data_IF_994498963405
#
_entry.id   IF_994498963405
#
_cell.length_a   1.000
_cell.length_b   1.000
_cell.length_c   1.000
_cell.angle_alpha   90.00
_cell.angle_beta   90.00
_cell.angle_gamma   90.00
#
_symmetry.space_group_name_H-M   'P 1'
#
loop_
_entity.id
_entity.type
_entity.pdbx_description
1 polymer ?
#
# COMPACT_ATOMS: atom_id res chain seq x y z
N UNK A 1 80.65 -4.59 -4.97
CA UNK A 1 79.70 -3.88 -3.75
C UNK A 1 79.52 -2.21 -3.83
N UNK A 2 78.02 -2.92 -4.66
CA UNK A 2 77.35 -1.18 -4.66
C UNK A 2 76.32 -0.85 -4.13
N UNK A 3 76.38 -0.29 -3.52
CA UNK A 3 75.70 0.46 -2.00
C UNK A 3 74.42 0.73 -2.17
N UNK A 4 73.33 0.33 -2.10
CA UNK A 4 72.08 0.95 -2.07
C UNK A 4 71.02 1.89 -1.63
N UNK A 5 70.99 3.02 -2.75
CA UNK A 5 70.20 4.11 -2.63
C UNK A 5 68.88 3.90 -1.36
N UNK A 6 69.24 4.74 -0.06
CA UNK A 6 67.79 5.01 0.42
C UNK A 6 66.68 5.89 -0.15
N UNK A 7 65.92 5.64 -0.20
CA UNK A 7 64.56 6.40 -0.88
C UNK A 7 64.15 6.99 0.22
N UNK A 8 64.44 8.39 -0.06
CA UNK A 8 64.12 9.53 0.84
C UNK A 8 62.45 9.72 0.90
N UNK A 9 62.02 9.81 2.16
CA UNK A 9 60.51 9.90 2.32
C UNK A 9 60.36 11.14 3.10
N UNK A 10 59.76 11.77 1.69
CA UNK A 10 59.72 13.34 2.00
C UNK A 10 58.65 13.78 3.09
N UNK A 11 59.04 14.32 4.32
CA UNK A 11 57.88 14.68 5.20
C UNK A 11 57.27 15.52 4.37
N UNK A 12 55.73 15.03 4.48
CA UNK A 12 54.60 16.63 4.36
C UNK A 12 54.42 16.91 5.43
N UNK A 13 55.01 18.09 4.94
CA UNK A 13 54.76 19.50 6.23
C UNK A 13 53.22 19.73 6.23
N UNK A 14 52.36 20.35 7.69
CA UNK A 14 51.08 20.13 8.06
C UNK A 14 50.78 21.62 7.00
N UNK A 15 51.22 22.11 6.63
CA UNK A 15 51.28 23.33 5.61
C UNK A 15 50.85 23.04 4.07
N UNK A 16 51.18 21.53 3.42
CA UNK A 16 50.91 21.00 2.42
C UNK A 16 49.57 20.51 1.98
N UNK A 17 48.56 20.36 3.14
CA UNK A 17 47.29 20.06 2.84
C UNK A 17 46.38 20.65 2.26
N UNK A 18 46.70 21.02 1.48
CA UNK A 18 45.62 22.34 0.39
C UNK A 18 44.05 21.48 0.66
N UNK A 19 43.71 21.65 1.81
CA UNK A 19 41.51 21.65 1.82
C UNK A 19 41.20 22.22 0.65
N UNK A 20 40.54 21.49 -0.25
CA UNK A 20 39.61 22.09 -1.12
C UNK A 20 38.49 22.29 -0.23
N UNK A 21 37.94 23.20 -0.47
CA UNK A 21 36.83 23.63 0.24
C UNK A 21 35.73 23.20 -0.55
N UNK A 22 34.71 21.51 0.42
CA UNK A 22 33.75 21.49 -0.54
C UNK A 22 32.82 22.13 -1.53
N UNK A 23 32.66 22.28 -2.54
CA UNK A 23 31.72 22.61 -3.34
C UNK A 23 30.31 22.38 -2.48
N UNK A 24 29.81 23.53 -2.17
CA UNK A 24 28.51 23.86 -1.34
C UNK A 24 28.47 23.63 0.04
N UNK A 25 28.98 24.46 0.43
CA UNK A 25 28.49 24.74 2.47
C UNK A 25 27.14 25.64 2.36
N UNK A 26 26.36 25.44 1.30
CA UNK A 26 24.99 26.52 1.37
C UNK A 26 24.01 25.44 2.36
N UNK A 27 23.82 26.09 3.50
CA UNK A 27 22.92 25.15 4.36
C UNK A 27 21.41 25.42 3.60
N UNK A 28 21.32 24.33 2.61
CA UNK A 28 20.01 23.98 2.22
C UNK A 28 18.69 24.46 3.30
N UNK A 29 18.70 25.43 3.77
CA UNK A 29 17.19 25.54 4.24
C UNK A 29 16.43 24.90 3.27
N UNK A 30 15.57 24.06 3.79
CA UNK A 30 14.56 22.83 2.81
C UNK A 30 13.83 23.32 3.25
N UNK A 31 13.25 24.97 3.16
CA UNK A 31 11.85 25.67 3.04
C UNK A 31 11.23 24.46 2.59
N UNK A 32 10.22 23.85 2.54
CA UNK A 32 9.58 22.77 1.88
C UNK A 32 7.94 23.79 1.60
N UNK A 33 7.75 24.41 0.53
CA UNK A 33 6.70 25.36 -0.19
C UNK A 33 5.32 24.45 0.86
N UNK A 34 5.00 25.12 1.43
CA UNK A 34 3.32 25.61 2.25
C UNK A 34 2.58 24.36 1.48
N UNK A 35 2.48 24.10 0.12
CA UNK A 35 1.34 23.90 -0.86
C UNK A 35 0.22 23.97 -0.34
N UNK A 36 -0.44 24.98 0.51
CA UNK A 36 -1.90 25.82 1.10
C UNK A 36 -2.78 25.15 0.26
N UNK A 37 -2.29 25.85 -1.58
CA UNK A 37 -3.58 25.25 -1.94
C UNK A 37 -3.46 23.74 -2.60
N UNK A 38 -2.81 23.02 -2.14
CA UNK A 38 -3.29 21.90 -2.58
C UNK A 38 -4.58 20.76 -2.26
N UNK A 39 -4.88 20.51 -3.20
CA UNK A 39 -6.45 19.52 -3.48
C UNK A 39 -6.41 18.32 -3.24
N UNK A 40 -7.38 17.79 -2.26
CA UNK A 40 -7.56 17.01 -1.63
C UNK A 40 -7.66 15.74 -2.37
N UNK A 41 -6.95 14.22 -2.17
CA UNK A 41 -7.48 13.34 -3.03
C UNK A 41 -7.23 12.17 -2.11
N UNK A 42 -7.81 11.01 -2.51
CA UNK A 42 -8.03 10.05 -2.07
C UNK A 42 -7.49 8.97 -3.02
N UNK A 43 -6.26 8.15 -2.74
CA UNK A 43 -5.84 6.97 -3.21
C UNK A 43 -6.53 5.98 -3.87
N UNK A 44 -7.17 5.47 -4.69
CA UNK A 44 -7.64 4.48 -4.95
C UNK A 44 -7.13 3.22 -5.73
N UNK A 45 -6.05 3.46 -6.47
CA UNK A 45 -4.90 2.59 -7.26
C UNK A 45 -3.57 3.06 -6.94
N UNK A 46 -2.66 1.99 -6.97
CA UNK A 46 -1.50 2.24 -7.36
C UNK A 46 -0.78 1.44 -8.18
N UNK A 47 0.33 2.13 -9.14
CA UNK A 47 0.19 1.01 -10.20
C UNK A 47 1.59 1.74 -10.96
N UNK A 48 2.84 0.96 -11.01
CA UNK A 48 4.19 1.48 -11.34
C UNK A 48 4.39 3.10 -11.05
N UNK A 49 4.44 3.18 -10.08
CA UNK A 49 4.69 4.62 -9.23
C UNK A 49 3.55 6.18 -9.67
N UNK A 50 2.28 5.33 -10.81
CA UNK A 50 1.41 6.31 -10.59
C UNK A 50 0.26 5.45 -9.83
N UNK A 51 -0.29 6.73 -9.41
CA UNK A 51 -1.76 7.08 -8.08
C UNK A 51 -2.76 7.12 -8.95
N UNK A 52 -3.42 6.53 -8.67
CA UNK A 52 -5.17 6.88 -9.30
C UNK A 52 -5.81 7.91 -7.69
N UNK A 53 -6.20 8.88 -7.85
CA UNK A 53 -7.18 9.52 -6.48
C UNK A 53 -8.06 10.57 -7.37
N UNK A 54 -9.19 10.12 -6.33
CA UNK A 54 -10.17 10.48 -6.32
C UNK A 54 -10.14 12.25 -5.52
N UNK A 55 -11.05 13.47 -6.16
CA UNK A 55 -10.69 14.22 -5.93
C UNK A 55 -12.34 14.50 -5.84
N UNK A 56 -12.47 16.31 -5.20
CA UNK A 56 -14.40 16.88 -5.50
C UNK A 56 -14.40 16.82 -6.53
N UNK A 57 -13.47 17.27 -7.52
CA UNK A 57 -13.51 17.41 -9.09
C UNK A 57 -13.48 16.11 -10.09
N UNK A 58 -13.24 14.83 -9.76
CA UNK A 58 -13.12 13.74 -10.59
C UNK A 58 -11.88 12.93 -10.12
N UNK A 59 -11.40 11.84 -11.11
CA UNK A 59 -10.54 11.11 -11.07
C UNK A 59 -9.09 12.14 -11.69
N UNK A 60 -8.21 11.86 -10.75
CA UNK A 60 -6.72 12.69 -10.89
C UNK A 60 -5.13 10.97 -11.13
N UNK A 61 -4.33 11.20 -12.10
CA UNK A 61 -3.31 10.60 -12.14
C UNK A 61 -2.80 11.41 -11.20
N UNK A 62 -1.89 11.04 -10.42
CA UNK A 62 -0.82 11.57 -9.89
C UNK A 62 0.64 10.38 -9.26
N UNK A 63 1.86 11.65 -9.51
CA UNK A 63 2.59 10.91 -8.98
C UNK A 63 3.75 11.31 -8.03
N UNK A 64 3.87 10.45 -6.97
CA UNK A 64 4.79 11.09 -5.56
C UNK A 64 5.64 11.76 -5.92
N UNK A 65 5.71 12.79 -4.74
CA UNK A 65 7.06 13.66 -4.77
C UNK A 65 8.53 13.11 -4.30
N UNK A 66 9.60 13.06 -4.46
CA UNK A 66 10.88 12.69 -4.75
C UNK A 66 10.69 12.44 -3.02
N UNK A 67 10.33 13.51 -2.30
CA UNK A 67 10.55 13.77 -0.75
C UNK A 67 10.02 12.80 0.38
N UNK A 68 8.97 12.00 -0.23
CA UNK A 68 7.73 11.03 -0.02
C UNK A 68 8.63 9.84 0.01
N UNK A 69 9.42 9.21 0.94
CA UNK A 69 10.00 7.73 0.66
C UNK A 69 9.07 7.04 0.11
N UNK A 70 10.02 5.70 -0.31
CA UNK A 70 9.24 4.50 -1.14
C UNK A 70 8.35 3.80 -0.51
N UNK A 71 7.07 3.88 -0.91
CA UNK A 71 6.14 3.10 0.16
C UNK A 71 5.17 3.70 0.75
N UNK A 72 5.72 4.76 0.85
CA UNK A 72 4.74 5.40 1.72
C UNK A 72 3.92 6.50 1.46
N UNK A 73 2.75 6.02 0.55
CA UNK A 73 1.31 6.42 -0.60
C UNK A 73 1.04 4.93 -0.35
N UNK A 74 0.14 4.52 -0.22
CA UNK A 74 -0.90 3.21 -0.79
C UNK A 74 -2.30 3.87 -1.06
N UNK A 75 -3.03 2.02 -1.43
CA UNK A 75 -4.39 2.46 -1.30
C UNK A 75 -5.40 2.73 0.03
N UNK A 76 -5.80 3.99 -0.09
CA UNK A 76 -7.04 4.47 1.06
C UNK A 76 -6.19 5.55 1.81
N UNK A 77 -5.09 5.96 1.32
CA UNK A 77 -4.59 7.39 1.93
C UNK A 77 -5.04 8.83 1.07
N UNK A 78 -5.32 9.17 2.37
CA UNK A 78 -5.78 10.50 2.08
C UNK A 78 -4.57 11.70 1.27
N UNK A 79 -4.43 12.37 0.88
CA UNK A 79 -3.22 12.99 -0.05
C UNK A 79 -3.57 14.55 -0.35
N UNK A 80 -2.06 15.61 -0.15
CA UNK A 80 -2.74 16.44 -1.13
C UNK A 80 -1.91 16.95 -1.87
N UNK A 81 -2.77 16.93 -2.77
CA UNK A 81 -2.06 17.04 -4.55
C UNK A 81 -1.72 18.62 -5.11
N UNK A 82 -0.45 18.94 -5.31
CA UNK A 82 -0.49 19.78 -6.23
C UNK A 82 0.10 19.63 -7.85
N UNK A 83 0.17 20.41 -8.21
CA UNK A 83 0.23 20.87 -9.92
C UNK A 83 -1.24 20.82 -10.71
N UNK A 84 -0.84 19.99 -12.15
CA UNK A 84 -2.12 19.95 -12.68
C UNK A 84 -3.14 18.70 -11.98
N UNK A 85 -3.64 19.31 -11.52
CA UNK A 85 -5.34 18.28 -10.71
C UNK A 85 -6.26 17.92 -11.69
N UNK A 86 -6.19 18.27 -12.75
CA UNK A 86 -7.21 18.83 -13.52
C UNK A 86 -8.24 17.50 -13.89
N UNK A 87 -7.17 16.18 -14.01
CA UNK A 87 -7.94 15.07 -14.44
C UNK A 87 -7.88 14.85 -16.13
N UNK A 88 -7.63 15.76 -16.75
CA UNK A 88 -7.64 15.94 -18.50
C UNK A 88 -6.91 14.90 -18.96
N UNK A 89 -6.83 14.79 -20.60
CA UNK A 89 -5.71 13.79 -20.46
C UNK A 89 -4.73 13.83 -20.39
N UNK A 90 -3.43 13.58 -20.30
CA UNK A 90 -2.07 14.04 -20.21
C UNK A 90 -1.83 14.60 -18.76
N UNK A 91 -2.49 15.28 -18.15
CA UNK A 91 -2.73 16.09 -16.58
C UNK A 91 -2.00 15.06 -16.10
N UNK A 92 -0.79 15.76 -15.06
CA UNK A 92 -0.17 14.32 -13.37
C UNK A 92 -0.31 15.72 -12.99
N UNK A 93 -0.67 15.16 -12.03
CA UNK A 93 -0.81 15.66 -10.26
C UNK A 93 0.49 15.01 -9.81
N UNK A 94 0.92 15.93 -8.39
CA UNK A 94 1.98 15.25 -7.78
C UNK A 94 1.46 15.14 -6.23
N UNK A 95 1.68 14.27 -5.42
CA UNK A 95 1.01 13.99 -4.24
C UNK A 95 2.55 13.99 -3.25
N UNK A 96 2.25 15.45 -2.93
CA UNK A 96 3.41 16.47 -1.57
C UNK A 96 3.09 16.05 -0.34
N UNK A 97 1.89 15.49 0.05
CA UNK A 97 1.60 15.42 1.37
C UNK A 97 0.85 13.74 1.70
N UNK A 98 0.83 13.11 3.03
CA UNK A 98 0.04 12.18 3.26
C UNK A 98 -0.54 12.66 4.27
N UNK A 99 -1.80 12.38 4.48
CA UNK A 99 -2.63 12.74 5.52
C UNK A 99 -2.25 11.75 6.76
N UNK A 100 -2.91 12.20 8.05
CA UNK A 100 -2.64 11.24 9.33
C UNK A 100 -3.51 10.35 8.97
N UNK A 101 -3.27 8.69 8.82
CA UNK A 101 -3.89 7.54 8.81
C UNK A 101 -5.21 7.39 10.02
N UNK A 102 -6.27 6.80 10.01
CA UNK A 102 -6.61 6.37 10.94
C UNK A 102 -6.73 5.10 11.12
N UNK A 103 -6.80 4.30 10.16
CA UNK A 103 -6.07 2.85 10.34
C UNK A 103 -5.00 2.44 8.90
N UNK A 104 -4.50 1.13 9.71
CA UNK A 104 -3.46 0.44 8.16
C UNK A 104 -3.35 -0.78 8.45
N UNK A 105 -3.68 -2.04 7.76
CA UNK A 105 -3.59 -2.81 7.21
C UNK A 105 -2.09 -3.28 6.96
N UNK A 106 -1.44 -3.89 7.75
CA UNK A 106 0.26 -4.47 7.36
C UNK A 106 0.49 -5.78 7.40
N UNK A 107 1.30 -5.94 6.58
CA UNK A 107 1.62 -7.67 6.13
C UNK A 107 3.19 -7.51 6.38
N UNK A 108 3.24 -8.21 7.58
CA UNK A 108 4.44 -9.06 7.95
C UNK A 108 5.30 -9.41 6.23
N UNK A 109 6.84 -8.61 6.57
CA UNK A 109 7.27 -9.16 5.57
C UNK A 109 8.21 -10.39 6.07
N UNK A 110 8.24 -11.22 4.93
CA UNK A 110 9.06 -12.76 5.42
C UNK A 110 9.48 -12.17 6.79
N UNK A 111 9.85 -13.94 7.46
CA UNK A 111 10.68 -13.54 8.67
C UNK A 111 12.31 -13.15 8.76
N UNK A 112 12.63 -12.83 7.34
CA UNK A 112 13.83 -12.37 6.80
C UNK A 112 14.02 -10.48 6.56
N UNK A 113 12.84 -10.00 6.31
CA UNK A 113 12.47 -8.63 6.25
C UNK A 113 11.72 -7.72 7.31
N UNK A 114 12.45 -7.06 8.04
CA UNK A 114 11.91 -6.80 9.07
C UNK A 114 10.95 -5.20 9.16
N UNK A 115 10.80 -5.36 7.87
CA UNK A 115 10.26 -4.16 7.80
C UNK A 115 8.47 -4.45 7.45
N UNK A 116 8.09 -3.89 8.08
CA UNK A 116 6.20 -4.14 8.40
C UNK A 116 6.01 -3.72 7.01
N UNK A 117 5.14 -4.08 6.01
CA UNK A 117 4.51 -3.00 5.00
C UNK A 117 3.14 -2.82 5.25
N UNK A 118 2.61 -1.43 4.95
CA UNK A 118 1.16 -1.25 4.79
C UNK A 118 0.90 -1.55 3.58
N UNK A 119 -0.20 -2.24 3.46
CA UNK A 119 -1.19 -2.87 2.07
C UNK A 119 -2.10 -1.83 1.85
N UNK A 120 -3.16 -1.49 3.17
CA UNK A 120 -4.06 -0.70 3.23
C UNK A 120 -4.01 0.51 3.96
N UNK A 121 -4.72 1.83 3.66
CA UNK A 121 -4.59 2.81 4.99
C UNK A 121 -6.34 3.34 4.96
N UNK A 122 -6.95 3.63 5.97
CA UNK A 122 -7.87 4.45 5.98
C UNK A 122 -9.29 3.60 5.67
N UNK A 123 -8.99 2.07 5.90
CA UNK A 123 -10.23 1.04 6.04
C UNK A 123 -11.20 0.79 6.52
N UNK A 124 -12.17 0.69 6.87
CA UNK A 124 -13.10 0.52 8.02
C UNK A 124 -13.39 -0.65 8.36
N UNK A 125 -13.36 -1.49 7.05
CA UNK A 125 -13.61 -3.27 7.22
C UNK A 125 -12.62 -4.10 6.57
N UNK A 126 -12.49 -5.18 7.25
CA UNK A 126 -12.12 -6.37 6.65
C UNK A 126 -12.56 -7.31 6.19
N UNK A 127 -12.70 -7.55 4.68
CA UNK A 127 -14.08 -8.35 3.77
C UNK A 127 -12.95 -9.45 3.63
N UNK A 128 -13.18 -11.15 4.96
CA UNK A 128 -12.64 -12.46 4.36
C UNK A 128 -13.51 -13.57 3.51
N UNK A 129 -13.16 -13.47 2.46
CA UNK A 129 -13.75 -14.14 1.49
C UNK A 129 -13.44 -15.83 1.43
N UNK A 130 -14.11 -16.27 1.81
CA UNK A 130 -13.15 -17.82 1.78
C UNK A 130 -14.27 -19.04 1.56
N UNK A 131 -14.21 -19.71 -0.07
CA UNK A 131 -14.97 -21.17 0.10
C UNK A 131 -14.78 -22.10 0.72
N UNK A 132 -16.29 -22.38 1.17
CA UNK A 132 -16.69 -23.97 1.91
C UNK A 132 -15.79 -25.29 1.06
N UNK A 133 -15.75 -24.78 -0.83
CA UNK A 133 -15.19 -26.46 -0.89
C UNK A 133 -14.83 -25.51 -2.33
N UNK A 134 -13.30 -26.68 -2.69
CA UNK A 134 -12.72 -26.22 -4.00
C UNK A 134 -12.48 -24.87 -3.99
N UNK A 135 -11.05 -24.59 -3.20
CA UNK A 135 -10.17 -25.52 -2.30
C UNK A 135 -11.59 -25.53 -0.79
N UNK A 136 -10.96 -25.96 0.43
CA UNK A 136 -11.55 -26.16 1.24
C UNK A 136 -10.91 -24.92 2.78
N UNK A 137 -12.04 -25.00 3.36
CA UNK A 137 -11.59 -23.54 4.10
C UNK A 137 -10.33 -23.58 4.87
N UNK A 138 -9.43 -22.83 4.70
CA UNK A 138 -8.16 -22.86 6.02
C UNK A 138 -8.34 -22.10 6.70
N UNK A 139 -8.95 -22.57 8.04
CA UNK A 139 -9.13 -21.86 9.66
C UNK A 139 -7.95 -20.83 10.03
N UNK A 140 -6.68 -21.32 10.05
CA UNK A 140 -5.43 -21.11 10.43
C UNK A 140 -5.26 -19.63 9.47
N UNK A 141 -5.84 -19.86 8.21
CA UNK A 141 -5.97 -18.18 7.20
C UNK A 141 -6.52 -16.96 8.16
N UNK A 142 -7.96 -17.83 8.31
CA UNK A 142 -9.17 -16.87 8.73
C UNK A 142 -8.37 -16.15 9.99
N UNK A 143 -7.70 -17.18 10.99
CA UNK A 143 -7.27 -16.80 12.41
C UNK A 143 -6.17 -15.52 12.15
N UNK A 144 -5.01 -15.75 11.30
CA UNK A 144 -4.41 -14.84 10.70
C UNK A 144 -5.16 -13.48 10.38
N UNK A 145 -5.63 -13.45 9.59
CA UNK A 145 -6.43 -12.13 8.81
C UNK A 145 -7.30 -11.61 10.26
N UNK A 146 -8.02 -12.21 11.24
CA UNK A 146 -8.52 -12.08 12.61
C UNK A 146 -8.03 -10.93 12.99
N UNK A 147 -6.47 -11.55 13.62
CA UNK A 147 -5.54 -10.71 14.29
C UNK A 147 -5.14 -9.76 13.34
N UNK A 148 -4.87 -9.59 11.99
CA UNK A 148 -4.61 -8.73 11.17
C UNK A 148 -5.79 -7.14 11.19
N UNK A 149 -6.66 -7.78 11.60
CA UNK A 149 -7.88 -6.76 11.60
C UNK A 149 -8.22 -6.21 13.02
N UNK A 150 -7.89 -6.93 14.03
CA UNK A 150 -8.20 -6.38 14.95
C UNK A 150 -6.65 -5.78 15.68
N UNK A 151 -5.51 -6.03 15.17
CA UNK A 151 -4.40 -5.34 14.93
C UNK A 151 -4.49 -3.97 14.31
N UNK A 152 -5.14 -3.82 13.50
CA UNK A 152 -5.45 -2.99 12.16
C UNK A 152 -6.92 -1.82 12.95
N UNK A 153 -7.25 -2.30 13.71
CA UNK A 153 -8.66 -1.88 14.24
C UNK A 153 -9.48 -2.17 13.11
N UNK A 154 -9.56 -2.73 12.13
CA UNK A 154 -10.67 -3.37 11.24
C UNK A 154 -11.67 -3.96 11.83
N UNK A 155 -12.79 -4.08 11.42
CA UNK A 155 -14.05 -4.61 11.65
C UNK A 155 -14.17 -6.15 11.04
N UNK A 156 -14.05 -6.56 10.87
CA UNK A 156 -14.21 -8.24 10.46
C UNK A 156 -15.28 -8.69 9.75
N UNK A 157 -15.23 -9.18 8.81
CA UNK A 157 -16.49 -9.65 8.23
C UNK A 157 -15.83 -10.96 7.62
N UNK A 158 -16.38 -12.34 7.57
CA UNK A 158 -16.24 -13.69 6.90
C UNK A 158 -17.62 -13.84 6.11
N UNK A 159 -17.11 -13.72 4.39
CA UNK A 159 -17.98 -14.31 3.47
C UNK A 159 -17.85 -15.39 3.33
N UNK A 160 -18.42 -16.49 3.74
CA UNK A 160 -18.52 -17.60 2.87
C UNK A 160 -19.09 -18.09 1.78
N UNK A 161 -18.41 -18.86 0.56
CA UNK A 161 -18.99 -18.82 -0.36
C UNK A 161 -19.12 -20.07 -1.22
N UNK A 162 -19.66 -20.65 -1.97
CA UNK A 162 -20.12 -21.74 -2.42
C UNK A 162 -21.08 -22.61 -1.11
N UNK A 163 -21.68 -22.02 -0.73
CA UNK A 163 -22.69 -22.52 0.08
C UNK A 163 -23.73 -23.96 -0.48
N UNK A 164 -23.72 -24.23 -1.76
CA UNK A 164 -24.42 -24.94 -2.79
C UNK A 164 -23.73 -26.35 -2.91
N UNK A 165 -22.37 -25.91 -2.33
CA UNK A 165 -21.22 -27.89 -2.14
C UNK A 165 -21.28 -28.36 -1.29
N UNK A 166 -21.31 -26.99 0.24
CA UNK A 166 -20.76 -27.40 1.21
C UNK A 166 -21.26 -26.68 2.70
N UNK A 167 -21.44 -27.49 3.67
CA UNK A 167 -22.52 -27.05 5.05
C UNK A 167 -21.17 -25.47 5.54
N UNK A 168 -21.92 -24.66 5.57
CA UNK A 168 -20.79 -24.01 6.68
C UNK A 168 -21.14 -23.87 8.04
N UNK A 169 -21.56 -25.12 8.45
CA UNK A 169 -21.60 -25.16 9.95
C UNK A 169 -20.51 -25.38 10.91
N UNK A 170 -19.51 -26.09 10.14
CA UNK A 170 -18.31 -26.75 10.64
C UNK A 170 -17.41 -25.22 10.80
N UNK A 171 -17.44 -24.58 9.62
CA UNK A 171 -16.75 -22.79 9.92
C UNK A 171 -17.26 -22.14 11.04
N UNK A 172 -18.95 -21.96 10.78
CA UNK A 172 -19.99 -21.74 11.77
C UNK A 172 -19.23 -21.76 13.38
N UNK A 173 -19.71 -22.99 13.78
CA UNK A 173 -19.32 -23.20 15.15
C UNK A 173 -17.92 -23.10 15.50
N UNK A 174 -16.98 -22.75 15.11
CA UNK A 174 -15.59 -21.91 15.21
C UNK A 174 -15.50 -20.94 15.57
N UNK A 175 -16.00 -20.13 14.88
CA UNK A 175 -16.52 -18.29 14.69
C UNK A 175 -17.50 -17.43 15.54
N UNK A 176 -18.95 -18.47 15.29
CA UNK A 176 -19.46 -18.16 15.75
C UNK A 176 -19.30 -17.55 17.64
N UNK A 177 -18.54 -18.34 18.52
CA UNK A 177 -18.65 -18.21 20.15
C UNK A 177 -17.78 -16.48 19.84
N UNK A 178 -16.93 -16.12 19.06
CA UNK A 178 -15.84 -14.99 18.99
C UNK A 178 -16.54 -13.75 18.98
N UNK A 179 -18.06 -13.66 18.01
CA UNK A 179 -19.02 -12.85 17.64
C UNK A 179 -18.52 -12.45 16.52
N UNK A 180 -17.98 -12.73 15.55
CA UNK A 180 -17.38 -12.85 14.44
C UNK A 180 -18.59 -12.69 12.90
N UNK A 181 -18.90 -11.36 12.64
CA UNK A 181 -19.93 -11.05 11.46
C UNK A 181 -19.93 -12.33 10.38
N UNK A 182 -20.66 -13.37 10.08
CA UNK A 182 -20.63 -14.05 9.17
C UNK A 182 -21.71 -13.97 8.03
N UNK A 183 -21.63 -13.83 6.55
CA UNK A 183 -22.57 -13.70 5.96
C UNK A 183 -22.16 -15.24 4.84
N UNK A 184 -23.29 -15.91 4.54
CA UNK A 184 -22.92 -16.96 3.13
C UNK A 184 -23.76 -16.55 2.17
N UNK A 185 -23.51 -16.96 0.99
CA UNK A 185 -23.33 -17.25 -0.59
C UNK A 185 -23.24 -18.52 -1.17
N UNK A 186 -24.24 -18.40 -2.21
CA UNK A 186 -24.37 -19.66 -2.95
C UNK A 186 -24.40 -18.89 -4.12
N UNK A 187 -24.25 -19.77 -5.52
CA UNK A 187 -24.75 -19.75 -6.76
C UNK A 187 -25.40 -19.42 -6.86
N UNK A 188 -26.55 -18.36 -7.16
CA UNK A 188 -27.83 -18.85 -8.06
C UNK A 188 -28.21 -19.67 -8.73
N UNK A 189 -29.05 -20.74 -8.80
CA UNK A 189 -29.87 -21.96 -9.92
C UNK A 189 -29.77 -20.85 -10.74
N UNK A 190 -29.18 -20.83 -11.78
CA UNK A 190 -29.06 -20.32 -12.85
C UNK A 190 -30.90 -20.70 -13.01
N UNK A 191 -32.07 -19.53 -14.11
CA UNK A 191 -33.20 -19.63 -14.36
C UNK A 191 -32.88 -20.84 -15.54
N UNK A 192 -33.39 -21.81 -15.42
CA UNK A 192 -33.53 -23.06 -16.77
C UNK A 192 -34.21 -22.18 -17.48
N UNK A 193 -33.54 -21.64 -18.53
CA UNK A 193 -34.70 -21.04 -19.89
C UNK A 193 -33.75 -20.43 -20.38
N UNK A 194 -32.36 -20.63 -21.25
CA UNK A 194 -32.56 -19.99 -22.32
C UNK A 194 -33.48 -20.31 -23.54
N UNK A 195 -34.43 -20.41 -23.75
CA UNK A 195 -35.61 -21.10 -24.70
C UNK A 195 -34.94 -19.81 -25.85
N UNK A 196 -34.17 -21.33 -27.12
CA UNK A 196 -33.72 -20.39 -27.96
C UNK A 196 -34.97 -20.17 -28.83
N UNK A 197 -35.12 -18.62 -29.30
CA UNK A 197 -36.00 -18.42 -30.11
C UNK A 197 -35.69 -19.13 -31.16
N UNK A 198 -36.40 -19.85 -32.34
CA UNK A 198 -36.05 -20.28 -33.69
C UNK A 198 -36.12 -19.27 -34.77
N UNK A 199 -35.00 -19.20 -35.34
CA UNK A 199 -34.75 -17.95 -37.04
C UNK A 199 -35.84 -18.42 -37.42
N UNK A 200 -36.81 -17.35 -37.52
CA UNK A 200 -37.72 -17.42 -39.01
C UNK A 200 -36.69 -16.90 -40.02
#
# INVERSE_FOLDING_TARGET
>A
MSPRSQSGYSRLDEDDVRVRPGRSSRPRTRQRPAHASAVQGFVTSVDRGRYGCVTDDGLVVAMKARELGKGSVVVGDRVALAGDASGDEGSLARIVRVEPRTSALRRSADDTDPHERIIVANADQLVMVCALADPEPNLRFIDRCLVAAYDAGLDPLLVLTKADLASPRHVRAFYTPLGLPMLTTRRPLAPRTWTTMPSK
#
